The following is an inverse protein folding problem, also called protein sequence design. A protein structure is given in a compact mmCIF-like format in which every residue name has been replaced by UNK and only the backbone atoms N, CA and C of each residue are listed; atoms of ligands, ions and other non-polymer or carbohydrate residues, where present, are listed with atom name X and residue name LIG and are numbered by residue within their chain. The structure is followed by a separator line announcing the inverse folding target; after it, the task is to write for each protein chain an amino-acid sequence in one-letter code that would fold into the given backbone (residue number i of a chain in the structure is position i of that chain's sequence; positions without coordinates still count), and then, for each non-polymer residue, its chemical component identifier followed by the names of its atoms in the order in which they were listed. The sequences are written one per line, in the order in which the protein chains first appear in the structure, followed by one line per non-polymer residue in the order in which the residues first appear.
data_IF_532843338705
#
_entry.id   IF_532843338705
#
_cell.length_a   1.000
_cell.length_b   1.000
_cell.length_c   1.000
_cell.angle_alpha   90.00
_cell.angle_beta   90.00
_cell.angle_gamma   90.00
#
_symmetry.space_group_name_H-M   'P 1'
#
loop_
_entity.id
_entity.type
_entity.pdbx_description
1 polymer ?
#
# COMPACT_ATOMS: atom_id res chain seq x y z
N UNK A 1 -45.00 45.24 -23.92
CA UNK A 1 -43.96 43.70 -24.60
C UNK A 1 -42.41 44.62 -24.33
N UNK A 2 -41.91 44.03 -24.16
CA UNK A 2 -40.48 43.65 -23.57
C UNK A 2 -40.55 43.90 -22.06
N UNK A 3 -39.69 42.43 -20.77
CA UNK A 3 -39.64 42.02 -21.04
C UNK A 3 -38.75 41.23 -20.06
N UNK A 4 -39.22 40.51 -19.66
CA UNK A 4 -38.52 39.86 -17.81
C UNK A 4 -37.61 39.10 -18.27
N UNK A 5 -36.79 39.56 -18.52
CA UNK A 5 -34.84 38.99 -18.57
C UNK A 5 -34.54 38.56 -17.15
N UNK A 6 -34.90 37.69 -16.80
CA UNK A 6 -34.30 36.60 -15.51
C UNK A 6 -33.23 36.51 -15.94
N UNK A 7 -32.12 37.05 -15.42
CA UNK A 7 -30.63 36.62 -15.60
C UNK A 7 -30.34 35.24 -14.48
N UNK A 8 -31.37 34.14 -14.83
CA UNK A 8 -30.87 33.44 -14.08
C UNK A 8 -29.19 32.78 -14.07
N UNK A 9 -28.83 33.01 -12.67
CA UNK A 9 -27.47 32.73 -11.76
C UNK A 9 -27.45 31.17 -13.02
N UNK A 10 -26.22 31.20 -13.38
CA UNK A 10 -25.82 29.80 -14.13
C UNK A 10 -24.59 29.37 -12.92
N UNK A 11 -24.95 29.10 -11.66
CA UNK A 11 -24.73 28.13 -10.90
C UNK A 11 -24.11 26.97 -11.80
N UNK A 12 -22.40 26.51 -12.34
CA UNK A 12 -22.90 26.04 -12.79
C UNK A 12 -22.32 24.72 -11.89
N UNK A 13 -23.25 23.59 -12.13
CA UNK A 13 -22.84 22.35 -11.78
C UNK A 13 -22.11 21.75 -12.23
N UNK A 14 -20.60 21.72 -11.54
CA UNK A 14 -19.64 20.78 -11.63
C UNK A 14 -19.93 19.64 -11.45
N UNK A 15 -20.65 18.84 -12.48
CA UNK A 15 -20.41 17.46 -12.42
C UNK A 15 -19.29 16.80 -12.39
N UNK A 16 -18.81 16.74 -10.74
CA UNK A 16 -17.97 15.84 -10.52
C UNK A 16 -18.05 13.95 -11.40
N UNK A 17 -17.66 13.95 -12.47
CA UNK A 17 -17.84 12.65 -12.85
C UNK A 17 -16.26 11.92 -12.52
N UNK A 18 -17.07 11.03 -10.91
CA UNK A 18 -15.87 10.51 -10.29
C UNK A 18 -15.33 9.66 -10.73
N UNK A 19 -13.83 9.76 -11.33
CA UNK A 19 -13.34 9.11 -12.20
C UNK A 19 -13.83 7.70 -11.27
N UNK A 20 -14.02 6.57 -11.89
CA UNK A 20 -14.31 4.94 -11.02
C UNK A 20 -12.51 4.95 -10.81
N UNK A 21 -12.24 5.02 -9.17
CA UNK A 21 -10.77 4.42 -9.09
C UNK A 21 -10.94 2.82 -9.38
N UNK A 22 -9.93 2.61 -10.07
CA UNK A 22 -9.66 1.12 -10.51
C UNK A 22 -8.44 0.48 -9.20
N UNK A 23 -9.01 -0.39 -7.79
CA UNK A 23 -8.02 -0.75 -7.59
C UNK A 23 -6.53 -1.64 -7.99
N UNK A 24 -5.72 -0.90 -7.63
CA UNK A 24 -4.82 -1.83 -8.14
C UNK A 24 -4.06 -2.84 -7.31
N UNK A 25 -2.94 -3.52 -7.85
CA UNK A 25 -2.38 -4.51 -7.36
C UNK A 25 -0.80 -4.23 -7.61
N UNK A 26 -0.16 -4.12 -6.49
CA UNK A 26 0.99 -3.62 -6.61
C UNK A 26 2.02 -5.08 -6.51
N UNK A 27 2.69 -5.42 -7.14
CA UNK A 27 3.42 -6.25 -6.76
C UNK A 27 4.80 -6.14 -6.32
N UNK A 28 5.20 -6.72 -4.95
CA UNK A 28 6.36 -5.69 -4.35
C UNK A 28 7.39 -6.65 -4.59
N UNK A 29 8.17 -5.71 -4.93
CA UNK A 29 10.21 -5.94 -5.54
C UNK A 29 9.87 -6.08 -6.83
N UNK A 30 8.42 -6.27 -7.49
CA UNK A 30 8.21 -6.30 -8.81
C UNK A 30 8.87 -7.64 -9.15
N UNK A 31 10.14 -7.59 -10.15
CA UNK A 31 10.50 -9.19 -10.76
C UNK A 31 11.60 -9.64 -9.89
N UNK A 32 11.85 -8.97 -8.39
CA UNK A 32 12.85 -9.45 -7.62
C UNK A 32 12.15 -9.73 -6.74
N UNK A 33 10.68 -9.79 -6.60
CA UNK A 33 9.91 -10.02 -5.55
C UNK A 33 10.28 -9.91 -3.69
N UNK A 34 9.55 -10.46 -2.85
CA UNK A 34 9.36 -10.02 -1.82
C UNK A 34 11.24 -10.83 -1.21
N UNK A 35 12.83 -10.62 -1.18
CA UNK A 35 13.48 -11.08 -0.89
C UNK A 35 14.85 -10.16 -0.39
N UNK A 36 15.98 -11.11 0.04
CA UNK A 36 16.65 -10.42 0.75
C UNK A 36 17.66 -9.31 -0.55
N UNK A 37 18.04 -7.80 -0.40
CA UNK A 37 19.07 -7.26 -1.32
C UNK A 37 17.71 -6.87 -1.81
N UNK A 38 16.25 -6.88 -2.03
CA UNK A 38 16.12 -5.81 -2.58
C UNK A 38 15.55 -4.49 -2.20
N UNK A 39 15.90 -3.20 -2.83
CA UNK A 39 15.67 -1.98 -2.69
C UNK A 39 14.18 -1.56 -2.72
N UNK A 40 13.70 -1.83 -1.49
CA UNK A 40 12.26 -1.76 -0.91
C UNK A 40 12.03 -0.29 -1.17
N UNK A 41 13.04 0.63 -1.09
CA UNK A 41 12.71 2.42 -0.82
C UNK A 41 12.64 2.60 -1.83
N UNK A 42 13.35 2.73 -2.99
CA UNK A 42 13.66 2.83 -4.63
C UNK A 42 12.10 2.00 -4.99
N UNK A 43 11.70 0.86 -4.75
CA UNK A 43 10.19 0.29 -5.14
C UNK A 43 8.81 1.32 -4.87
N UNK A 44 9.73 1.99 -4.01
CA UNK A 44 7.85 2.62 -3.61
C UNK A 44 7.96 4.20 -4.23
N UNK A 45 9.17 4.26 -4.86
CA UNK A 45 9.04 5.66 -5.51
C UNK A 45 8.15 6.27 -6.71
N UNK A 46 7.38 6.91 -6.31
CA UNK A 46 6.40 7.33 -7.74
C UNK A 46 5.37 6.60 -7.51
N UNK A 47 4.95 5.76 -6.70
CA UNK A 47 4.23 5.19 -6.47
C UNK A 47 3.60 5.83 -5.00
N UNK A 48 1.57 5.69 -5.93
CA UNK A 48 0.84 6.36 -5.17
C UNK A 48 -0.21 4.71 -4.21
N UNK A 49 -0.26 4.74 -3.30
CA UNK A 49 -1.08 4.27 -3.05
C UNK A 49 -2.49 4.47 -2.21
N UNK A 50 -3.49 3.99 -2.52
CA UNK A 50 -4.76 4.14 -2.30
C UNK A 50 -5.99 3.32 -1.60
N UNK A 51 -7.19 3.70 -0.31
CA UNK A 51 -7.69 2.50 -0.04
C UNK A 51 -7.97 1.86 -1.02
N UNK A 52 -8.53 0.46 -1.08
CA UNK A 52 -8.85 -0.62 -1.75
C UNK A 52 -7.67 -0.96 -2.72
N UNK A 53 -6.21 -1.00 -2.91
CA UNK A 53 -4.82 -1.05 -2.96
C UNK A 53 -4.81 -2.15 -2.69
N UNK A 54 -3.99 -3.42 -3.35
CA UNK A 54 -3.30 -4.49 -3.03
C UNK A 54 -2.20 -4.55 -3.25
N UNK A 55 -1.08 -5.09 -1.97
CA UNK A 55 -0.09 -5.73 -1.94
C UNK A 55 0.23 -6.62 -2.23
N UNK A 56 0.69 -7.67 -3.52
CA UNK A 56 0.80 -8.58 -3.78
C UNK A 56 2.67 -9.09 -3.31
N UNK A 57 2.65 -9.84 -2.19
CA UNK A 57 3.71 -10.60 -1.93
C UNK A 57 3.94 -12.28 -2.64
N UNK A 58 5.37 -12.43 -3.11
CA UNK A 58 5.79 -13.28 -4.04
C UNK A 58 7.32 -13.47 -3.39
N UNK A 59 7.37 -14.77 -2.42
CA UNK A 59 8.60 -15.07 -1.76
C UNK A 59 8.53 -16.60 -1.68
N UNK A 60 10.23 -17.39 -1.51
CA UNK A 60 10.44 -18.43 -1.65
C UNK A 60 10.67 -18.60 0.02
N UNK A 61 11.19 -20.02 0.14
CA UNK A 61 10.81 -20.69 1.66
C UNK A 61 11.67 -19.58 2.78
N UNK A 62 11.55 -19.96 3.90
CA UNK A 62 12.41 -18.97 5.02
C UNK A 62 11.71 -17.24 4.67
N UNK A 63 10.81 -17.14 4.16
CA UNK A 63 10.69 -15.46 4.46
C UNK A 63 9.02 -15.81 5.39
N UNK A 64 8.98 -14.95 5.19
CA UNK A 64 7.23 -14.49 5.56
C UNK A 64 6.93 -12.92 5.19
N UNK A 65 5.72 -12.88 5.69
CA UNK A 65 5.42 -11.36 5.37
C UNK A 65 4.53 -11.27 6.79
N UNK A 66 4.97 -10.08 7.53
CA UNK A 66 4.21 -9.78 8.65
C UNK A 66 3.71 -8.51 9.01
N UNK A 67 2.69 -8.17 8.94
CA UNK A 67 2.21 -7.02 8.90
C UNK A 67 2.32 -6.37 10.57
N UNK A 68 3.31 -5.33 10.58
CA UNK A 68 3.25 -5.08 12.40
C UNK A 68 3.10 -3.25 12.69
N UNK A 69 3.39 -3.26 14.07
CA UNK A 69 3.53 -1.94 14.32
C UNK A 69 5.05 -0.84 14.03
N UNK A 70 4.71 0.22 14.02
CA UNK A 70 5.71 1.28 13.74
C UNK A 70 7.06 0.92 14.45
N UNK A 71 7.01 0.65 15.74
CA UNK A 71 7.83 0.52 16.47
C UNK A 71 8.33 -0.98 15.90
N UNK A 72 7.69 -1.69 16.19
CA UNK A 72 8.29 -3.26 15.68
C UNK A 72 8.72 -3.37 14.43
N UNK A 73 8.28 -2.55 12.94
CA UNK A 73 9.27 -2.18 12.11
C UNK A 73 10.46 -1.21 12.03
N UNK A 74 10.45 -0.61 13.20
CA UNK A 74 11.99 0.05 13.30
C UNK A 74 13.07 -0.17 13.77
N UNK A 75 12.70 -1.14 15.43
CA UNK A 75 13.67 -2.33 15.85
C UNK A 75 13.75 -3.94 15.12
N UNK A 76 12.57 -3.67 13.99
CA UNK A 76 12.83 -5.44 13.56
C UNK A 76 12.18 -6.43 14.84
N UNK A 77 11.35 -5.92 15.68
CA UNK A 77 10.59 -6.80 16.34
C UNK A 77 9.97 -7.72 16.03
N UNK A 78 10.32 -9.15 16.16
CA UNK A 78 8.95 -10.07 15.71
C UNK A 78 8.24 -10.56 16.86
N UNK A 79 7.78 -11.37 16.55
CA UNK A 79 6.54 -12.64 17.77
C UNK A 79 5.22 -11.15 18.16
N UNK A 80 5.04 -10.41 17.68
CA UNK A 80 3.95 -9.32 17.69
C UNK A 80 3.10 -8.77 16.41
N UNK A 81 2.61 -9.40 15.88
CA UNK A 81 2.77 -9.45 14.27
C UNK A 81 1.10 -9.23 14.54
N UNK A 82 0.71 -8.21 13.88
CA UNK A 82 -0.94 -8.07 13.27
C UNK A 82 -1.42 -8.90 12.29
N UNK A 83 -0.84 -9.40 11.52
CA UNK A 83 -0.73 -10.38 10.30
C UNK A 83 0.27 -11.21 10.12
N UNK A 84 0.54 -12.42 10.22
CA UNK A 84 1.52 -13.20 8.94
C UNK A 84 1.15 -13.97 8.13
N UNK A 85 1.70 -14.41 7.38
CA UNK A 85 1.95 -15.38 6.26
C UNK A 85 3.52 -16.12 5.92
N UNK A 86 3.21 -17.21 5.53
CA UNK A 86 4.39 -18.09 5.40
C UNK A 86 4.59 -19.43 4.07
N UNK A 87 3.10 -18.59 3.22
CA UNK A 87 2.68 -19.77 2.19
C UNK A 87 3.14 -19.31 1.06
N UNK A 88 4.31 -18.75 1.16
CA UNK A 88 4.93 -18.44 -0.16
C UNK A 88 4.62 -17.20 -1.01
N UNK A 89 3.42 -16.82 -1.51
CA UNK A 89 2.49 -16.39 -1.99
C UNK A 89 1.17 -15.62 -1.11
N UNK A 90 1.00 -14.40 -0.98
CA UNK A 90 -0.10 -13.78 -0.31
C UNK A 90 -0.10 -12.20 -0.82
N UNK A 91 -1.33 -11.91 -1.05
CA UNK A 91 -1.76 -10.27 -0.88
C UNK A 91 -3.17 -10.23 -0.21
N UNK A 92 -2.47 -8.61 0.23
CA UNK A 92 -3.02 -8.05 1.38
C UNK A 92 -4.07 -6.53 0.60
N UNK A 93 -4.97 -7.01 1.18
CA UNK A 93 -5.27 -5.71 1.10
C UNK A 93 -5.72 -4.17 1.21
N UNK A 94 -5.26 -3.40 1.11
CA UNK A 94 -5.17 -1.73 2.13
C UNK A 94 -6.37 -0.88 2.28
N UNK A 95 -6.98 -1.50 3.34
CA UNK A 95 -8.11 -1.19 3.70
C UNK A 95 -8.66 -0.33 4.60
N UNK A 96 -7.49 0.43 4.93
CA UNK A 96 -7.82 1.87 6.06
C UNK A 96 -6.42 2.92 5.21
N UNK A 97 -7.05 3.86 5.38
CA UNK A 97 -5.31 5.29 5.04
C UNK A 97 -4.77 5.22 5.87
N UNK A 98 -3.49 5.21 5.94
CA UNK A 98 -2.26 5.47 7.04
C UNK A 98 -1.49 4.97 6.49
N UNK A 99 -0.37 4.59 7.32
CA UNK A 99 0.99 3.68 6.71
C UNK A 99 0.61 2.16 7.69
N UNK A 100 1.08 1.52 6.43
CA UNK A 100 1.43 -0.28 6.69
C UNK A 100 3.13 -0.44 6.74
N UNK A 101 2.82 -1.39 8.10
CA UNK A 101 4.47 -1.87 8.04
C UNK A 101 4.76 -3.13 8.23
N UNK A 102 5.49 -3.84 6.82
CA UNK A 102 5.85 -5.35 6.69
C UNK A 102 7.25 -5.64 7.01
N UNK A 103 7.32 -6.54 8.02
CA UNK A 103 8.86 -7.04 8.06
C UNK A 103 8.47 -8.62 7.34
N UNK A 104 9.85 -9.09 7.16
CA UNK A 104 10.09 -10.28 6.75
C UNK A 104 10.87 -11.35 8.55
N UNK A 105 9.83 -11.73 9.32
CA UNK A 105 9.95 -12.51 10.71
C UNK A 105 11.30 -13.47 11.14
N UNK A 106 12.19 -13.56 9.69
CA UNK A 106 13.07 -14.72 9.67
C UNK A 106 14.22 -13.89 9.91
N UNK A 107 14.95 -14.77 11.02
CA UNK A 107 16.51 -14.03 11.81
C UNK A 107 17.25 -13.72 10.52
N UNK A 108 17.37 -12.23 11.35
CA UNK A 108 18.49 -11.13 10.06
C UNK A 108 17.52 -10.43 9.14
N UNK A 109 16.51 -11.48 8.65
CA UNK A 109 15.71 -10.40 7.20
C UNK A 109 15.48 -8.68 7.28
N UNK A 110 15.00 -8.91 8.48
CA UNK A 110 14.29 -7.32 8.31
C UNK A 110 15.28 -6.55 8.79
N UNK A 111 16.43 -6.81 9.70
CA UNK A 111 17.30 -5.88 9.82
C UNK A 111 18.40 -5.25 8.32
N UNK A 112 18.22 -7.05 7.64
CA UNK A 112 19.11 -7.05 6.45
C UNK A 112 18.52 -5.86 5.31
N UNK A 113 17.34 -5.46 5.81
CA UNK A 113 16.77 -4.30 4.95
C UNK A 113 15.18 -4.81 4.24
N UNK A 114 15.44 -5.95 4.60
CA UNK A 114 13.64 -6.89 4.32
C UNK A 114 12.56 -6.63 4.99
N UNK A 115 12.08 -5.55 4.63
CA UNK A 115 11.27 -4.70 5.28
C UNK A 115 10.72 -3.39 4.29
N UNK A 116 9.14 -3.39 4.70
CA UNK A 116 8.41 -2.28 3.88
C UNK A 116 7.71 -1.41 4.48
N UNK A 117 7.60 0.13 4.40
CA UNK A 117 6.10 0.98 4.55
C UNK A 117 5.63 0.71 3.79
N UNK A 118 4.52 1.30 3.69
CA UNK A 118 3.51 2.22 2.13
C UNK A 118 2.60 2.90 2.83
N UNK A 119 2.93 3.91 2.27
CA UNK A 119 1.03 4.80 2.98
C UNK A 119 0.53 5.19 2.42
N UNK A 120 -1.07 4.43 2.31
CA UNK A 120 -2.28 4.59 1.39
C UNK A 120 -2.99 6.36 1.70
N UNK A 121 -3.00 6.40 0.63
CA UNK A 121 -4.31 8.08 1.00
C UNK A 121 -5.45 8.17 1.05
N UNK A 122 -6.35 8.68 1.69
CA UNK A 122 -7.74 8.20 1.67
C UNK A 122 -8.65 8.96 0.08
#
# INVERSE_FOLDING_TARGET
MAGFGIVWAIVGAVLCLGVPSMATVYTVGDTAGWAMGTDYTTWTKGKTFAVGDSLAFNYGGGHTVDEVSQSDYSSCTTGNSISSDSSGSTTIPLKTAGTHYFICGSMGHCAGGMKLAVTDLE
#
